data_IF_014176475382
#
_entry.id   IF_014176475382
#
_cell.length_a   1.000
_cell.length_b   1.000
_cell.length_c   1.000
_cell.angle_alpha   90.00
_cell.angle_beta   90.00
_cell.angle_gamma   90.00
#
_symmetry.space_group_name_H-M   'P 1'
#
loop_
_entity.id
_entity.type
_entity.pdbx_description
1 polymer ?
#
# COMPACT_ATOMS: atom_id res chain seq x y z
N UNK A 1 -38.81 36.96 -33.82
CA UNK A 1 -37.49 37.41 -33.46
C UNK A 1 -37.18 37.15 -32.30
N UNK A 2 -37.24 35.75 -31.91
CA UNK A 2 -37.22 35.45 -30.72
C UNK A 2 -35.90 35.62 -29.62
N UNK A 3 -36.50 36.51 -28.62
CA UNK A 3 -35.58 37.08 -27.51
C UNK A 3 -34.43 35.51 -27.02
N UNK A 4 -34.95 34.42 -27.22
CA UNK A 4 -33.99 33.39 -27.27
C UNK A 4 -32.92 33.21 -27.38
N UNK A 5 -32.83 33.37 -29.27
CA UNK A 5 -31.24 33.61 -29.59
C UNK A 5 -30.38 34.96 -29.51
N UNK A 6 -30.95 35.37 -28.35
CA UNK A 6 -29.98 36.56 -27.89
C UNK A 6 -29.39 35.64 -26.56
N UNK A 7 -30.34 35.28 -25.79
CA UNK A 7 -30.13 34.39 -24.44
C UNK A 7 -29.25 33.22 -23.98
N UNK A 8 -29.53 32.33 -25.24
CA UNK A 8 -29.00 31.43 -25.65
C UNK A 8 -27.36 31.27 -25.25
N UNK A 9 -26.43 32.26 -26.40
CA UNK A 9 -25.47 32.50 -26.65
C UNK A 9 -24.59 32.46 -25.21
N UNK A 10 -25.25 33.78 -24.23
CA UNK A 10 -24.97 34.23 -22.95
C UNK A 10 -24.99 33.07 -22.15
N UNK A 11 -25.66 32.06 -21.80
CA UNK A 11 -26.02 31.14 -20.84
C UNK A 11 -25.11 29.84 -21.24
N UNK A 12 -24.70 29.52 -22.83
CA UNK A 12 -23.57 28.74 -23.50
C UNK A 12 -22.70 29.11 -22.77
N UNK A 13 -21.96 30.42 -23.39
CA UNK A 13 -20.72 31.21 -22.66
C UNK A 13 -20.43 30.82 -21.28
N UNK A 14 -21.05 31.28 -20.42
CA UNK A 14 -21.37 31.44 -18.49
C UNK A 14 -20.91 29.95 -18.73
N UNK A 15 -22.06 28.83 -18.99
CA UNK A 15 -21.53 27.09 -18.84
C UNK A 15 -20.31 26.98 -19.11
N UNK A 16 -19.87 27.42 -20.43
CA UNK A 16 -18.38 27.07 -20.95
C UNK A 16 -17.64 27.35 -19.78
N UNK A 17 -17.24 29.19 -19.30
CA UNK A 17 -16.71 29.53 -18.94
C UNK A 17 -16.80 28.67 -17.42
N UNK A 18 -17.95 28.29 -17.37
CA UNK A 18 -17.88 28.12 -15.25
C UNK A 18 -17.23 26.61 -15.23
N UNK A 19 -17.54 25.73 -16.54
CA UNK A 19 -16.75 24.38 -16.74
C UNK A 19 -15.45 24.39 -16.95
N UNK A 20 -14.64 25.60 -17.43
CA UNK A 20 -13.62 25.56 -17.94
C UNK A 20 -12.69 25.71 -16.66
N UNK A 21 -13.19 26.76 -15.84
CA UNK A 21 -12.50 27.24 -14.60
C UNK A 21 -12.93 26.04 -13.79
N UNK A 22 -13.96 25.46 -13.51
CA UNK A 22 -13.80 23.95 -12.84
C UNK A 22 -12.55 22.89 -13.23
N UNK A 23 -12.62 22.53 -14.35
CA UNK A 23 -11.78 21.75 -15.05
C UNK A 23 -10.48 21.97 -14.52
N UNK A 24 -10.13 23.30 -15.05
CA UNK A 24 -8.58 23.96 -14.78
C UNK A 24 -8.33 24.07 -13.08
N UNK A 25 -9.52 24.46 -12.16
CA UNK A 25 -8.96 24.00 -10.64
C UNK A 25 -9.10 22.68 -10.57
N UNK A 26 -9.62 21.77 -11.21
CA UNK A 26 -9.08 20.66 -10.70
C UNK A 26 -7.45 19.56 -10.99
N UNK A 27 -7.23 20.47 -12.38
CA UNK A 27 -5.96 20.24 -12.84
C UNK A 27 -5.02 20.94 -11.91
N UNK A 28 -4.75 21.83 -11.08
CA UNK A 28 -3.89 22.60 -10.00
C UNK A 28 -3.58 21.74 -9.29
N UNK A 29 -4.78 20.80 -8.35
CA UNK A 29 -4.74 19.83 -7.53
C UNK A 29 -3.73 18.58 -7.90
N UNK A 30 -4.01 17.91 -9.03
CA UNK A 30 -3.38 17.33 -9.58
C UNK A 30 -1.74 17.09 -9.40
N UNK A 31 -1.42 18.05 -10.45
CA UNK A 31 0.09 18.48 -10.29
C UNK A 31 0.81 18.81 -8.88
N UNK A 32 0.02 19.13 -8.41
CA UNK A 32 0.77 19.24 -7.01
C UNK A 32 0.88 17.76 -6.02
N UNK A 33 -0.52 17.18 -6.24
CA UNK A 33 0.20 15.88 -5.87
C UNK A 33 0.62 14.92 -6.45
N UNK A 34 1.02 14.99 -7.83
CA UNK A 34 2.05 14.40 -8.26
C UNK A 34 3.81 15.19 -7.86
N UNK A 35 4.11 16.11 -7.46
CA UNK A 35 4.90 16.79 -7.51
C UNK A 35 5.19 16.20 -6.22
N UNK A 36 4.62 16.81 -5.14
CA UNK A 36 4.67 16.41 -3.78
C UNK A 36 4.64 14.62 -3.67
N UNK A 37 4.02 13.76 -4.27
CA UNK A 37 4.17 12.28 -4.26
C UNK A 37 5.93 11.70 -5.02
N UNK A 38 6.23 12.73 -5.80
CA UNK A 38 7.26 12.47 -6.01
C UNK A 38 8.58 12.94 -5.96
N UNK A 39 8.33 13.81 -4.87
CA UNK A 39 8.95 14.24 -3.58
C UNK A 39 9.42 14.11 -3.05
N UNK A 40 8.50 12.98 -1.66
CA UNK A 40 8.23 12.22 -0.75
C UNK A 40 8.31 10.70 -1.01
N UNK A 41 8.70 10.36 -2.25
CA UNK A 41 8.97 8.63 -2.95
C UNK A 41 10.05 8.57 -3.77
N UNK A 42 10.70 9.80 -4.12
CA UNK A 42 11.96 9.54 -5.19
C UNK A 42 13.04 9.16 -4.43
N UNK A 43 13.22 9.05 -2.96
CA UNK A 43 14.17 8.82 -1.90
C UNK A 43 14.33 7.21 -1.31
N UNK A 44 12.43 6.91 -1.54
CA UNK A 44 12.29 5.64 -1.03
C UNK A 44 12.57 4.79 -2.52
N UNK A 45 13.76 3.61 -2.16
CA UNK A 45 14.01 2.64 -2.87
C UNK A 45 13.15 1.22 -2.52
N UNK A 46 12.04 1.31 -2.76
CA UNK A 46 10.98 -0.29 -2.39
C UNK A 46 11.99 -1.40 -2.93
N UNK A 47 12.40 -1.18 -3.63
CA UNK A 47 13.32 -2.65 -3.90
C UNK A 47 14.33 -2.96 -2.95
N UNK A 48 15.02 -1.95 -2.19
CA UNK A 48 16.41 -1.89 -1.92
C UNK A 48 15.71 -2.10 -0.25
N UNK A 49 14.52 -1.67 0.38
CA UNK A 49 13.97 -2.18 1.36
C UNK A 49 13.23 -3.19 1.95
N UNK A 50 12.49 -3.82 0.33
CA UNK A 50 12.20 -5.13 0.23
C UNK A 50 13.51 -6.07 0.24
N UNK A 51 14.05 -5.93 -0.26
CA UNK A 51 15.37 -6.90 0.06
C UNK A 51 16.14 -7.15 1.56
N UNK A 52 15.93 -5.97 1.95
CA UNK A 52 16.40 -5.43 3.66
C UNK A 52 15.24 -6.67 4.61
N UNK A 53 14.12 -6.28 4.09
CA UNK A 53 13.05 -6.78 4.76
C UNK A 53 13.27 -8.43 4.80
N UNK A 54 13.86 -8.64 3.56
CA UNK A 54 13.35 -10.18 3.48
C UNK A 54 15.31 -11.19 3.85
N UNK A 55 15.99 -10.25 4.14
CA UNK A 55 17.04 -10.00 4.81
C UNK A 55 16.95 -10.82 6.34
N UNK A 56 16.02 -10.03 7.20
CA UNK A 56 15.87 -9.78 8.19
C UNK A 56 15.08 -11.07 8.59
N UNK A 57 13.86 -11.04 7.76
CA UNK A 57 12.92 -12.34 7.71
C UNK A 57 13.86 -14.14 7.70
N UNK A 58 14.92 -14.36 7.03
CA UNK A 58 15.82 -15.30 7.04
C UNK A 58 16.40 -15.58 7.96
N UNK A 59 17.01 -14.28 8.95
CA UNK A 59 17.46 -14.47 10.03
C UNK A 59 16.74 -15.13 11.16
N UNK A 60 15.35 -14.12 11.37
CA UNK A 60 14.31 -15.34 12.02
C UNK A 60 14.43 -16.46 11.76
N UNK A 61 14.71 -16.98 10.56
CA UNK A 61 14.75 -18.23 10.35
C UNK A 61 15.85 -19.29 10.86
N UNK A 62 16.75 -18.67 10.71
CA UNK A 62 18.28 -19.22 11.41
C UNK A 62 17.75 -19.74 12.81
N UNK A 63 17.71 -18.24 13.64
CA UNK A 63 17.81 -18.43 15.00
C UNK A 63 16.14 -19.19 15.76
N UNK A 64 15.64 -19.95 14.63
CA UNK A 64 14.10 -20.62 15.31
C UNK A 64 13.44 -19.59 15.87
N UNK A 65 13.22 -18.26 15.43
CA UNK A 65 12.35 -17.19 16.03
C UNK A 65 10.67 -17.47 14.61
N UNK A 66 9.91 -17.08 15.60
CA UNK A 66 8.25 -17.56 14.63
C UNK A 66 8.58 -15.44 14.38
N UNK A 67 7.98 -15.70 12.70
CA UNK A 67 7.97 -14.72 11.73
C UNK A 67 6.87 -13.87 12.29
N UNK A 68 5.77 -13.94 12.52
CA UNK A 68 4.75 -13.75 13.34
C UNK A 68 4.35 -12.78 14.55
N UNK A 69 5.20 -13.77 15.37
CA UNK A 69 4.86 -12.83 16.66
C UNK A 69 6.26 -12.58 17.45
N UNK A 70 7.84 -13.21 17.23
CA UNK A 70 8.79 -12.90 17.26
C UNK A 70 8.81 -14.01 18.33
N UNK A 71 8.70 -14.84 19.07
CA UNK A 71 8.68 -16.09 19.94
C UNK A 71 9.44 -16.94 19.37
N UNK A 72 10.08 -17.47 20.47
CA UNK A 72 10.62 -19.18 20.04
C UNK A 72 9.87 -20.09 19.47
N UNK A 73 10.31 -20.93 18.41
CA UNK A 73 10.17 -21.72 17.93
C UNK A 73 10.90 -23.65 18.65
N UNK A 74 9.90 -23.55 18.93
CA UNK A 74 10.11 -25.32 19.90
C UNK A 74 9.43 -26.44 18.79
N UNK A 75 10.28 -27.35 18.62
CA UNK A 75 10.44 -28.52 18.28
C UNK A 75 8.82 -29.65 19.15
N UNK A 76 8.06 -29.95 18.26
CA UNK A 76 6.78 -30.75 18.84
C UNK A 76 6.83 -32.17 17.92
N UNK A 77 6.02 -32.76 18.57
CA UNK A 77 5.97 -34.15 17.36
C UNK A 77 4.41 -34.25 17.51
N UNK A 78 4.22 -34.41 16.07
CA UNK A 78 2.36 -34.48 15.77
C UNK A 78 2.12 -35.74 14.94
N UNK A 79 1.25 -36.08 14.51
CA UNK A 79 0.78 -37.30 13.96
C UNK A 79 1.54 -37.86 12.31
N UNK A 80 2.37 -36.82 11.88
CA UNK A 80 3.19 -36.52 10.79
C UNK A 80 4.76 -37.00 11.03
N UNK A 81 5.11 -36.73 11.64
CA UNK A 81 6.56 -36.56 12.65
C UNK A 81 6.64 -35.22 13.43
N UNK A 82 7.91 -34.59 13.49
CA UNK A 82 8.17 -33.72 14.34
C UNK A 82 8.01 -31.93 13.04
N UNK A 83 7.72 -31.26 13.91
CA UNK A 83 7.62 -29.84 13.31
C UNK A 83 7.95 -28.81 14.76
N UNK A 84 8.35 -27.37 13.51
CA UNK A 84 8.63 -26.25 14.42
C UNK A 84 7.35 -25.89 14.88
N UNK A 85 6.76 -25.36 16.29
CA UNK A 85 5.40 -24.74 16.69
C UNK A 85 5.97 -23.37 17.20
N UNK A 86 5.19 -22.47 17.07
CA UNK A 86 5.50 -21.23 18.14
C UNK A 86 5.44 -21.73 19.74
N UNK A 87 6.03 -21.26 21.06
CA UNK A 87 6.08 -21.21 22.10
C UNK A 87 4.46 -20.02 22.54
N UNK A 88 4.44 -19.75 21.62
CA UNK A 88 2.81 -18.65 22.40
C UNK A 88 2.10 -19.40 22.15
N UNK A 89 1.62 -20.57 21.57
CA UNK A 89 0.60 -21.37 21.35
C UNK A 89 -0.69 -21.36 22.86
N UNK A 90 -1.43 -20.91 22.40
CA UNK A 90 -2.76 -20.99 21.31
C UNK A 90 -2.48 -19.64 20.74
N UNK A 91 -1.98 -18.54 21.22
CA UNK A 91 -2.04 -17.16 20.79
C UNK A 91 -1.32 -17.12 19.35
N UNK A 92 -0.31 -17.44 19.24
CA UNK A 92 0.07 -17.98 17.86
C UNK A 92 0.30 -19.22 17.37
N UNK A 93 -0.02 -19.52 15.96
CA UNK A 93 -1.00 -21.06 15.46
C UNK A 93 0.41 -21.26 14.55
N UNK A 94 1.50 -20.48 14.55
CA UNK A 94 2.74 -20.48 13.59
C UNK A 94 3.36 -21.68 13.83
N UNK A 95 3.46 -22.52 12.34
CA UNK A 95 4.13 -24.03 12.77
C UNK A 95 5.17 -24.09 11.26
N UNK A 96 6.18 -24.82 11.06
CA UNK A 96 6.98 -24.81 9.48
C UNK A 96 7.40 -26.22 10.43
N UNK A 97 7.23 -27.16 8.87
CA UNK A 97 7.75 -28.69 8.75
C UNK A 97 9.15 -28.38 9.25
N UNK A 98 10.04 -29.59 9.57
CA UNK A 98 11.32 -29.56 9.72
C UNK A 98 12.03 -30.00 8.88
N UNK A 99 11.01 -30.36 8.05
CA UNK A 99 11.81 -30.60 6.55
C UNK A 99 11.31 -30.16 5.18
#
# INVERSE_FOLDING_TARGET
MDILYLIIPSVIAFAIIYYTVYYLLSLREQKIRDKVANELLSDFDYEKEKKEIKSYANLFQVIQMCPICISSLVLRDGKYGEFWGCSSFPKCRFTKNKF
#
